data_IF_218224370679
#
_entry.id   IF_218224370679
#
_cell.length_a   1.000
_cell.length_b   1.000
_cell.length_c   1.000
_cell.angle_alpha   90.00
_cell.angle_beta   90.00
_cell.angle_gamma   90.00
#
_symmetry.space_group_name_H-M   'P 1'
#
loop_
_entity.id
_entity.type
_entity.pdbx_description
1 polymer ?
#
# COMPACT_ATOMS: atom_id res chain seq x y z
N UNK A 1 -6.58 -13.13 4.40
CA UNK A 1 -6.44 -11.44 4.66
C UNK A 1 -5.15 -11.20 3.68
N UNK A 2 -4.49 -11.67 2.21
CA UNK A 2 -3.45 -11.72 2.19
C UNK A 2 -3.23 -10.70 0.96
N UNK A 3 -4.53 -10.07 0.28
CA UNK A 3 -4.53 -9.64 -0.83
C UNK A 3 -3.97 -8.23 -1.13
N UNK A 4 -3.85 -7.23 -0.15
CA UNK A 4 -3.07 -6.02 0.01
C UNK A 4 -1.66 -5.79 0.54
N UNK A 5 -1.11 -7.12 1.21
CA UNK A 5 0.23 -6.64 1.36
C UNK A 5 1.55 -6.32 1.01
N UNK A 6 1.66 -7.03 -0.40
CA UNK A 6 2.38 -6.65 -1.79
C UNK A 6 1.90 -4.73 -2.36
N UNK A 7 0.97 -4.71 -2.27
CA UNK A 7 0.45 -2.53 -2.15
C UNK A 7 1.26 -2.05 -0.97
N UNK A 8 0.63 -2.58 0.25
CA UNK A 8 1.18 -1.96 1.17
C UNK A 8 2.88 -1.88 1.25
N UNK A 9 3.45 -2.94 1.09
CA UNK A 9 5.27 -2.94 1.01
C UNK A 9 5.75 -2.44 0.06
N UNK A 10 4.82 -1.50 -1.14
CA UNK A 10 5.33 -0.74 -2.45
C UNK A 10 5.05 0.64 -1.70
N UNK A 11 3.61 0.61 -1.11
CA UNK A 11 3.58 2.07 -0.52
C UNK A 11 4.56 2.02 0.88
N UNK A 12 4.77 1.56 1.51
CA UNK A 12 5.98 2.06 2.19
C UNK A 12 6.89 2.49 1.34
N UNK A 13 8.06 1.50 0.53
CA UNK A 13 8.93 1.90 -0.40
C UNK A 13 8.57 3.41 -0.83
N UNK A 14 7.57 3.75 -1.26
CA UNK A 14 7.01 5.23 -1.64
C UNK A 14 6.81 6.05 -0.95
N UNK A 15 7.39 6.12 0.80
CA UNK A 15 7.03 6.46 1.61
C UNK A 15 8.38 7.12 1.98
N UNK A 16 9.48 6.08 2.24
CA UNK A 16 10.59 6.09 2.23
C UNK A 16 11.33 6.92 1.37
N UNK A 17 11.22 6.47 0.30
CA UNK A 17 11.48 7.29 -1.21
C UNK A 17 11.69 8.87 -1.23
N UNK A 18 10.36 9.15 -0.29
CA UNK A 18 9.90 10.69 -0.34
C UNK A 18 10.34 11.38 0.92
N UNK A 19 10.88 10.42 1.89
CA UNK A 19 11.05 11.10 3.08
C UNK A 19 10.06 10.78 3.89
N UNK A 20 8.97 10.08 3.86
CA UNK A 20 7.64 10.00 4.51
C UNK A 20 8.18 8.87 5.41
N UNK A 21 7.14 9.06 6.75
CA UNK A 21 6.45 7.85 7.75
C UNK A 21 5.65 6.88 7.49
N UNK A 22 5.70 5.60 6.91
CA UNK A 22 4.27 5.35 6.08
C UNK A 22 3.34 5.28 7.47
N UNK A 23 1.90 5.05 7.65
CA UNK A 23 0.92 4.61 8.41
C UNK A 23 1.03 3.03 8.50
N UNK A 24 0.44 2.68 9.57
CA UNK A 24 0.00 0.81 10.19
C UNK A 24 -0.95 0.30 8.76
N UNK A 25 -0.81 -0.77 8.49
CA UNK A 25 -1.49 -1.26 7.24
C UNK A 25 -3.30 -1.33 7.58
N UNK A 26 -3.47 -1.38 9.03
CA UNK A 26 -4.64 -1.51 9.11
C UNK A 26 -5.58 0.03 8.46
N UNK A 27 -5.24 1.10 8.99
CA UNK A 27 -4.94 2.32 8.24
C UNK A 27 -5.08 2.67 6.48
N UNK A 28 -4.35 1.92 6.17
CA UNK A 28 -3.83 1.68 4.84
C UNK A 28 -5.09 1.04 4.67
N UNK A 29 -5.45 -0.13 4.46
CA UNK A 29 -6.83 -0.56 4.47
C UNK A 29 -7.84 -0.12 3.75
N UNK A 30 -8.07 1.11 5.20
CA UNK A 30 -9.50 1.78 6.15
C UNK A 30 -9.62 2.90 5.05
N UNK A 31 -8.34 3.63 4.60
CA UNK A 31 -8.33 5.37 4.39
C UNK A 31 -8.33 4.98 3.03
N UNK A 32 -8.25 3.56 2.13
CA UNK A 32 -7.86 3.45 0.63
C UNK A 32 -9.12 2.40 0.25
N UNK A 33 -9.72 3.04 -1.00
CA UNK A 33 -11.12 2.24 -1.42
C UNK A 33 -10.40 1.18 -2.39
N UNK A 34 -11.45 0.06 -2.33
CA UNK A 34 -11.26 -1.24 -3.07
C UNK A 34 -10.08 -0.80 -4.47
N UNK A 35 -10.73 0.18 -5.48
CA UNK A 35 -9.69 0.17 -6.31
C UNK A 35 -8.10 0.82 -6.28
N UNK A 36 -8.31 1.57 -5.34
CA UNK A 36 -6.82 2.48 -4.87
C UNK A 36 -5.92 1.07 -4.72
N UNK A 37 -6.74 -0.12 -3.43
CA UNK A 37 -5.61 -1.02 -3.15
C UNK A 37 -5.61 -2.03 -4.08
N UNK A 38 -6.60 -2.31 -5.06
CA UNK A 38 -6.23 -2.89 -6.18
C UNK A 38 -5.07 -2.43 -7.11
N UNK A 39 -5.10 -1.15 -7.94
CA UNK A 39 -3.97 -0.41 -8.24
C UNK A 39 -2.72 -0.69 -7.61
N UNK A 40 -2.37 -0.34 -6.09
CA UNK A 40 -0.97 -0.80 -5.56
C UNK A 40 -0.93 -1.87 -5.95
N UNK A 41 -1.76 -3.04 -5.64
CA UNK A 41 -1.59 -4.33 -5.35
C UNK A 41 -1.18 -4.74 -7.10
N UNK A 42 -1.80 -4.44 -7.73
CA UNK A 42 -1.39 -4.86 -9.28
C UNK A 42 -0.38 -4.12 -9.52
N UNK A 43 0.29 -2.85 -9.03
CA UNK A 43 1.48 -2.08 -9.26
C UNK A 43 2.44 -2.98 -8.52
N UNK A 44 2.42 -3.38 -7.40
CA UNK A 44 3.53 -4.63 -6.62
C UNK A 44 3.79 -6.12 -7.43
N UNK A 45 2.80 -5.89 -8.24
CA UNK A 45 3.21 -7.35 -9.24
C UNK A 45 3.54 -6.81 -10.65
N UNK A 46 4.49 -6.22 -10.60
CA UNK A 46 5.62 -6.08 -11.29
C UNK A 46 5.83 -7.18 -12.54
#
# INVERSE_FOLDING_TARGET
MTQYTDGYEFYKKMCEEHGMAPINFRLYVKQLSTEQLMAFNCQAKG
#
